data_IF_378144144723
#
_entry.id   IF_378144144723
#
_cell.length_a   1.000
_cell.length_b   1.000
_cell.length_c   1.000
_cell.angle_alpha   90.00
_cell.angle_beta   90.00
_cell.angle_gamma   90.00
#
_symmetry.space_group_name_H-M   'P 1'
#
loop_
_entity.id
_entity.type
_entity.pdbx_description
1 polymer ?
#
# COMPACT_ATOMS: atom_id res chain seq x y z
N UNK A 1 1.21 -13.27 -41.74
CA UNK A 1 1.32 -11.82 -40.89
C UNK A 1 2.16 -11.98 -40.39
N UNK A 2 3.26 -10.85 -40.25
CA UNK A 2 4.36 -11.02 -39.24
C UNK A 2 3.86 -10.42 -37.78
N UNK A 3 3.12 -11.20 -36.97
CA UNK A 3 2.91 -10.76 -35.55
C UNK A 3 4.14 -9.90 -34.77
N UNK A 4 3.55 -8.73 -34.29
CA UNK A 4 4.84 -8.39 -33.92
C UNK A 4 5.24 -9.28 -32.46
N UNK A 5 6.48 -9.30 -32.17
CA UNK A 5 7.01 -9.83 -30.70
C UNK A 5 6.84 -9.01 -29.73
N UNK A 6 6.16 -9.55 -28.86
CA UNK A 6 5.85 -8.74 -27.65
C UNK A 6 7.38 -9.09 -26.75
N UNK A 7 8.32 -7.51 -26.50
CA UNK A 7 9.43 -7.26 -26.03
C UNK A 7 9.31 -7.07 -24.69
N UNK A 8 7.82 -7.28 -23.84
CA UNK A 8 7.93 -7.09 -22.51
C UNK A 8 7.98 -8.90 -22.07
N UNK A 9 7.25 -9.85 -22.81
CA UNK A 9 7.32 -10.85 -22.65
C UNK A 9 8.85 -11.55 -23.13
N UNK A 10 9.93 -10.85 -23.43
CA UNK A 10 11.07 -11.14 -23.90
C UNK A 10 12.07 -10.72 -22.50
N UNK A 11 11.63 -9.59 -22.58
CA UNK A 11 12.65 -8.87 -21.40
C UNK A 11 12.55 -9.80 -20.00
N UNK A 12 10.97 -9.58 -19.62
CA UNK A 12 10.65 -10.41 -18.48
C UNK A 12 9.48 -11.18 -18.77
N UNK A 13 8.22 -10.83 -18.08
CA UNK A 13 6.92 -11.17 -18.48
C UNK A 13 5.86 -10.18 -18.70
N UNK A 14 5.00 -10.74 -19.65
CA UNK A 14 3.95 -10.06 -20.11
C UNK A 14 2.90 -9.27 -19.27
N UNK A 15 3.12 -8.17 -18.90
CA UNK A 15 2.16 -7.57 -18.00
C UNK A 15 0.17 -8.16 -18.10
N UNK A 16 0.57 -7.59 -19.49
CA UNK A 16 -0.94 -8.33 -19.90
C UNK A 16 -1.39 -9.39 -19.77
N UNK A 17 -0.54 -10.65 -19.43
CA UNK A 17 -0.88 -12.07 -19.41
C UNK A 17 -0.33 -12.48 -17.64
N UNK A 18 0.17 -11.43 -16.99
CA UNK A 18 0.52 -12.10 -15.64
C UNK A 18 -0.59 -11.28 -14.53
N UNK A 19 -1.69 -10.49 -14.97
CA UNK A 19 -2.58 -9.97 -14.71
C UNK A 19 -4.13 -10.50 -15.40
N UNK A 20 -4.02 -11.18 -16.52
CA UNK A 20 -4.91 -11.59 -16.92
C UNK A 20 -6.10 -11.92 -16.03
N UNK A 21 -7.76 -11.48 -15.99
CA UNK A 21 -8.47 -11.69 -15.91
C UNK A 21 -9.50 -12.11 -16.48
N UNK A 22 -9.33 -13.19 -16.72
CA UNK A 22 -11.23 -13.11 -17.84
C UNK A 22 -12.17 -11.99 -18.07
N UNK A 23 -12.54 -11.83 -18.92
CA UNK A 23 -13.80 -10.87 -18.60
C UNK A 23 -13.46 -9.21 -18.36
N UNK A 24 -12.55 -9.07 -17.30
CA UNK A 24 -12.29 -7.96 -17.05
C UNK A 24 -10.83 -7.69 -17.68
N UNK A 25 -10.24 -8.03 -18.63
CA UNK A 25 -8.87 -7.05 -18.93
C UNK A 25 -8.76 -7.82 -20.49
N UNK A 26 -8.34 -6.84 -21.17
CA UNK A 26 -7.59 -7.17 -22.66
C UNK A 26 -6.58 -7.88 -22.17
N UNK A 27 -6.57 -9.21 -23.40
CA UNK A 27 -5.59 -9.66 -23.09
C UNK A 27 -4.38 -9.38 -24.17
N UNK A 28 -3.12 -9.88 -24.23
CA UNK A 28 -2.27 -9.67 -25.18
C UNK A 28 -2.09 -9.76 -26.18
N UNK A 29 -2.28 -8.85 -27.33
CA UNK A 29 -2.21 -9.24 -29.00
C UNK A 29 -1.30 -9.41 -29.46
N UNK A 30 0.00 -9.61 -28.92
CA UNK A 30 1.56 -9.56 -29.47
C UNK A 30 1.80 -11.18 -29.05
N UNK A 31 2.83 -11.36 -30.26
CA UNK A 31 3.23 -12.67 -29.87
C UNK A 31 4.21 -13.41 -29.45
N UNK A 32 3.93 -14.00 -28.33
CA UNK A 32 4.67 -14.25 -26.73
C UNK A 32 5.84 -15.89 -27.97
N UNK A 33 7.03 -14.82 -28.00
CA UNK A 33 8.33 -15.87 -28.73
C UNK A 33 8.81 -16.45 -27.95
N UNK A 34 8.90 -17.74 -27.02
CA UNK A 34 9.91 -18.47 -26.62
C UNK A 34 11.47 -18.67 -26.83
N UNK A 35 11.79 -18.38 -27.97
CA UNK A 35 12.91 -18.65 -28.82
C UNK A 35 13.50 -17.45 -28.28
N UNK A 36 12.74 -16.20 -28.53
CA UNK A 36 13.19 -14.81 -28.23
C UNK A 36 13.56 -14.31 -26.89
N UNK A 37 12.55 -14.81 -25.90
CA UNK A 37 13.13 -14.59 -24.93
C UNK A 37 14.11 -15.81 -24.02
N UNK A 38 14.38 -16.78 -24.78
CA UNK A 38 15.87 -17.17 -24.64
C UNK A 38 17.49 -16.85 -25.11
N UNK A 39 16.78 -16.36 -26.54
CA UNK A 39 18.02 -15.33 -26.89
C UNK A 39 18.03 -14.44 -26.27
N UNK A 40 17.17 -13.65 -25.76
CA UNK A 40 17.71 -12.48 -24.62
C UNK A 40 17.96 -13.16 -23.17
N UNK A 41 17.58 -13.44 -22.75
CA UNK A 41 18.55 -14.39 -21.93
C UNK A 41 19.92 -14.79 -21.69
N UNK A 42 20.25 -14.87 -22.89
CA UNK A 42 21.71 -15.83 -23.17
C UNK A 42 22.71 -14.49 -23.58
N UNK A 43 22.30 -13.62 -24.24
CA UNK A 43 22.76 -12.58 -24.14
C UNK A 43 22.81 -11.27 -23.75
N UNK A 44 22.06 -10.87 -22.47
CA UNK A 44 21.91 -9.75 -22.13
C UNK A 44 22.80 -9.34 -20.88
N UNK A 45 23.57 -10.07 -20.76
CA UNK A 45 25.03 -9.72 -20.06
C UNK A 45 26.01 -8.90 -21.06
N UNK A 46 25.97 -9.10 -22.59
CA UNK A 46 27.08 -8.97 -23.27
C UNK A 46 26.68 -7.66 -23.74
N UNK A 47 25.20 -7.02 -24.24
CA UNK A 47 24.82 -5.88 -24.89
C UNK A 47 22.90 -5.73 -24.22
N UNK A 48 22.98 -4.35 -24.15
CA UNK A 48 21.91 -3.75 -24.34
C UNK A 48 20.90 -3.45 -25.01
N UNK A 49 19.76 -4.06 -24.73
CA UNK A 49 18.51 -4.01 -26.05
C UNK A 49 17.99 -3.04 -26.17
N UNK A 50 17.52 -2.38 -27.65
CA UNK A 50 16.74 -1.37 -27.26
C UNK A 50 15.17 -0.99 -26.67
N UNK A 51 14.87 -2.28 -26.65
CA UNK A 51 13.31 -2.34 -25.72
C UNK A 51 13.44 -2.59 -24.51
N UNK A 52 14.64 -2.63 -23.69
CA UNK A 52 15.02 -2.76 -22.06
C UNK A 52 14.39 -1.48 -21.52
N UNK A 53 14.71 -0.56 -22.07
CA UNK A 53 14.35 1.07 -21.51
C UNK A 53 12.76 1.46 -21.67
N UNK A 54 12.21 0.76 -22.83
CA UNK A 54 10.55 0.80 -22.34
C UNK A 54 10.15 -0.04 -21.68
N UNK A 55 10.55 -1.02 -21.81
CA UNK A 55 9.83 -2.27 -20.79
C UNK A 55 10.24 -1.32 -19.03
N UNK A 56 11.57 -1.41 -18.69
CA UNK A 56 11.92 -0.79 -17.79
C UNK A 56 10.64 0.74 -17.34
N UNK A 57 10.41 1.36 -18.61
CA UNK A 57 9.35 2.50 -18.09
C UNK A 57 8.27 2.01 -17.73
N UNK A 58 8.04 0.69 -18.50
CA UNK A 58 6.32 0.31 -18.26
C UNK A 58 6.22 -0.55 -16.60
N UNK A 59 7.50 -1.03 -16.36
CA UNK A 59 7.30 -1.47 -14.86
C UNK A 59 7.15 -0.55 -13.73
N UNK A 60 8.03 0.34 -14.46
CA UNK A 60 8.15 1.88 -13.39
C UNK A 60 6.68 2.17 -13.25
N UNK A 61 6.18 2.58 -13.85
CA UNK A 61 4.68 2.65 -13.98
C UNK A 61 3.75 2.04 -13.33
N UNK A 62 3.92 0.47 -13.40
CA UNK A 62 3.41 -0.38 -12.72
C UNK A 62 3.81 -0.45 -11.32
N UNK A 63 4.66 -0.23 -10.81
CA UNK A 63 5.14 0.04 -9.52
C UNK A 63 4.58 0.55 -8.94
N UNK A 64 5.03 2.29 -9.18
CA UNK A 64 4.28 3.53 -8.90
C UNK A 64 3.09 3.47 -8.77
N UNK A 65 2.15 2.91 -9.44
CA UNK A 65 0.57 3.28 -9.41
C UNK A 65 0.21 2.02 -8.27
N UNK A 66 0.57 0.84 -8.01
CA UNK A 66 0.64 -0.25 -6.93
C UNK A 66 1.36 0.43 -5.66
N UNK A 67 2.58 1.34 -5.31
CA UNK A 67 3.07 1.78 -4.44
C UNK A 67 1.96 3.21 -4.05
N UNK A 68 1.36 3.52 -4.92
CA UNK A 68 0.43 4.65 -4.89
C UNK A 68 -0.75 4.18 -4.22
N UNK A 69 -1.35 2.88 -4.74
CA UNK A 69 -2.79 2.26 -4.16
C UNK A 69 -2.31 1.75 -2.32
N UNK A 70 -1.44 1.35 -2.22
CA UNK A 70 -0.60 0.65 -0.93
C UNK A 70 -0.25 1.79 -0.23
N UNK A 71 -0.40 3.11 -0.36
CA UNK A 71 -0.23 4.37 0.54
C UNK A 71 -1.88 4.87 0.79
N UNK A 72 -2.23 4.99 -0.13
CA UNK A 72 -4.22 4.98 -0.03
C UNK A 72 -4.62 4.25 0.92
N UNK A 73 -4.45 2.85 0.73
CA UNK A 73 -4.88 1.76 1.42
C UNK A 73 -4.86 1.84 3.03
N UNK A 74 -3.04 2.33 2.69
CA UNK A 74 -2.53 2.28 4.38
C UNK A 74 -3.47 3.62 5.35
N UNK A 75 -3.67 4.73 4.76
CA UNK A 75 -4.17 6.23 4.87
C UNK A 75 -5.89 5.46 5.30
N UNK A 76 -6.51 5.11 4.39
CA UNK A 76 -8.21 4.13 4.75
C UNK A 76 -7.85 3.65 5.83
N UNK A 77 -7.11 2.59 5.88
CA UNK A 77 -7.13 1.83 7.52
C UNK A 77 -6.67 2.96 8.77
N UNK A 78 -5.92 3.37 8.39
CA UNK A 78 -5.76 4.16 9.80
C UNK A 78 -6.89 5.32 10.12
N UNK A 79 -7.88 5.18 9.08
CA UNK A 79 -8.72 6.48 9.19
C UNK A 79 -10.03 5.46 9.59
N UNK A 80 -10.16 4.74 9.17
CA UNK A 80 -10.93 3.76 9.64
C UNK A 80 -10.99 2.82 11.07
N UNK A 81 -9.55 2.68 11.90
CA UNK A 81 -9.35 2.16 13.04
C UNK A 81 -9.34 3.47 14.09
N UNK A 82 -9.45 4.82 13.25
CA UNK A 82 -8.94 5.88 14.00
C UNK A 82 -11.00 6.43 14.61
N UNK A 83 -11.89 6.26 13.43
CA UNK A 83 -12.39 6.86 12.75
C UNK A 83 -13.97 7.89 13.15
N UNK A 84 -14.20 7.18 14.43
CA UNK A 84 -15.71 7.32 15.15
C UNK A 84 -15.69 7.76 16.58
N UNK A 85 -15.33 6.94 17.34
CA UNK A 85 -15.16 6.89 18.59
C UNK A 85 -14.07 7.85 19.23
N UNK A 86 -13.18 6.88 19.09
CA UNK A 86 -11.72 7.89 19.45
C UNK A 86 -11.17 9.75 19.13
N UNK A 87 -11.49 10.03 18.30
CA UNK A 87 -11.59 11.51 17.39
C UNK A 87 -12.65 12.10 18.48
N UNK A 88 -14.01 11.50 18.89
CA UNK A 88 -15.01 12.11 19.89
C UNK A 88 -14.30 12.75 20.93
N UNK A 89 -13.81 11.55 21.61
CA UNK A 89 -13.07 11.38 22.74
C UNK A 89 -11.81 12.61 22.56
N UNK A 90 -11.14 12.19 21.97
CA UNK A 90 -9.73 12.72 21.80
C UNK A 90 -10.63 14.89 21.67
N UNK A 91 -11.16 15.02 20.87
CA UNK A 91 -11.67 16.32 21.06
C UNK A 91 -12.59 16.46 22.30
N UNK A 92 -13.22 15.82 23.33
CA UNK A 92 -13.84 16.23 24.75
C UNK A 92 -12.60 16.18 25.01
N UNK A 93 -11.66 15.63 25.30
CA UNK A 93 -10.72 15.79 26.53
C UNK A 93 -9.64 16.76 26.05
N UNK A 94 -9.80 17.47 24.74
CA UNK A 94 -9.03 18.72 24.49
C UNK A 94 -10.36 20.23 24.99
N UNK A 95 -11.34 19.77 25.03
CA UNK A 95 -12.35 20.46 25.92
C UNK A 95 -12.14 20.75 27.39
N UNK A 96 -12.13 19.66 27.74
CA UNK A 96 -12.06 19.34 29.49
C UNK A 96 -11.09 19.93 29.93
N UNK A 97 -9.35 20.25 28.93
CA UNK A 97 -8.16 20.60 29.24
C UNK A 97 -8.31 22.00 29.11
N UNK A 98 -9.29 23.02 28.23
CA UNK A 98 -8.94 24.37 27.65
C UNK A 98 -10.47 24.78 28.92
N UNK A 99 -11.25 24.01 29.91
CA UNK A 99 -12.63 24.75 30.66
C UNK A 99 -10.94 24.51 32.08
N UNK A 100 -10.85 23.57 31.70
CA UNK A 100 -9.53 23.43 33.46
C UNK A 100 -8.85 24.60 33.36
N UNK A 101 -8.09 25.08 32.21
CA UNK A 101 -7.37 26.19 32.45
C UNK A 101 -8.46 27.71 32.91
N UNK A 102 -9.17 27.69 32.03
CA UNK A 102 -9.94 28.64 32.39
C UNK A 102 -10.53 29.36 33.79
N UNK A 103 -10.92 28.00 34.31
CA UNK A 103 -11.52 27.41 35.99
C UNK A 103 -10.49 27.84 36.94
N UNK A 104 -9.22 26.92 36.63
CA UNK A 104 -7.89 27.19 37.73
C UNK A 104 -7.63 28.42 37.88
N UNK A 105 -8.20 29.34 37.11
CA UNK A 105 -7.51 31.29 37.23
C UNK A 105 -8.21 32.15 38.11
N UNK A 106 -9.38 31.36 37.97
CA UNK A 106 -10.62 31.79 39.01
C UNK A 106 -10.60 31.13 40.38
N UNK A 107 -9.91 31.92 41.15
CA UNK A 107 -9.88 31.44 42.37
C UNK A 107 -10.86 30.87 43.60
N UNK A 108 -11.23 29.19 43.95
CA UNK A 108 -12.30 29.18 44.39
C UNK A 108 -13.50 28.10 44.04
N UNK A 109 -12.90 27.07 43.04
CA UNK A 109 -14.51 26.72 42.39
C UNK A 109 -13.50 25.09 42.70
N UNK A 110 -13.40 24.46 43.52
CA UNK A 110 -12.48 22.87 43.48
C UNK A 110 -13.09 22.16 43.30
N UNK A 111 -14.62 22.35 43.77
CA UNK A 111 -15.55 21.05 43.60
C UNK A 111 -15.95 20.69 41.83
N UNK A 112 -15.61 21.95 41.29
CA UNK A 112 -15.88 22.06 39.66
C UNK A 112 -14.98 21.65 39.08
N UNK A 113 -13.75 22.06 39.41
CA UNK A 113 -12.12 21.73 38.63
C UNK A 113 -12.10 19.67 39.16
N UNK A 114 -12.35 19.44 40.22
CA UNK A 114 -12.49 17.87 40.68
C UNK A 114 -13.43 16.59 39.62
N UNK A 115 -14.94 17.55 39.47
CA UNK A 115 -15.52 17.13 38.34
C UNK A 115 -14.97 17.37 37.28
N UNK A 116 -14.27 18.25 36.09
CA UNK A 116 -13.63 18.24 35.61
C UNK A 116 -12.47 17.17 34.87
N UNK A 117 -11.59 16.98 35.86
CA UNK A 117 -10.49 16.26 36.37
C UNK A 117 -11.18 14.61 36.05
N UNK A 118 -12.30 14.33 37.20
CA UNK A 118 -12.93 13.27 37.01
C UNK A 118 -13.43 12.65 35.87
N UNK A 119 -13.84 13.64 34.73
CA UNK A 119 -14.83 13.45 33.47
C UNK A 119 -13.42 13.42 32.96
N UNK A 120 -12.34 14.03 32.85
CA UNK A 120 -11.22 13.66 31.88
C UNK A 120 -10.34 12.39 32.11
N UNK A 121 -10.48 12.27 33.26
CA UNK A 121 -10.23 10.58 33.43
C UNK A 121 -10.68 9.62 33.19
N UNK A 122 -11.80 9.79 32.95
CA UNK A 122 -12.67 8.77 32.46
C UNK A 122 -12.72 8.87 30.96
N UNK A 123 -12.78 9.97 30.28
CA UNK A 123 -12.43 9.96 28.80
C UNK A 123 -11.01 9.58 28.13
N UNK A 124 -9.84 9.34 29.14
CA UNK A 124 -9.05 8.84 28.99
C UNK A 124 -9.15 7.14 29.31
N UNK A 125 -9.69 6.71 30.07
CA UNK A 125 -9.87 5.20 30.61
C UNK A 125 -10.81 4.46 29.26
N UNK A 126 -12.15 5.21 28.84
CA UNK A 126 -12.64 4.73 27.74
C UNK A 126 -11.90 5.28 26.48
N UNK A 127 -10.94 6.01 26.32
CA UNK A 127 -10.25 6.16 24.93
C UNK A 127 -9.06 5.04 25.45
N UNK A 128 -8.64 4.59 26.37
CA UNK A 128 -7.97 3.17 26.23
C UNK A 128 -8.59 1.85 26.17
N UNK A 129 -9.85 1.61 26.74
CA UNK A 129 -10.58 0.78 26.21
C UNK A 129 -10.81 0.65 24.95
N UNK A 130 -10.74 1.61 23.97
CA UNK A 130 -11.21 1.69 22.44
C UNK A 130 -10.25 1.02 21.51
N UNK A 131 -8.74 1.42 22.63
CA UNK A 131 -7.29 0.46 21.73
C UNK A 131 -7.42 -0.57 21.80
N UNK A 132 -8.36 -1.29 22.86
CA UNK A 132 -8.51 -2.41 22.82
C UNK A 132 -9.83 -3.26 22.06
N UNK A 133 -10.81 -2.42 21.70
CA UNK A 133 -11.70 -3.03 20.70
C UNK A 133 -10.88 -3.38 19.44
N UNK A 134 -11.16 -4.55 18.98
CA UNK A 134 -10.53 -5.43 18.02
C UNK A 134 -10.66 -4.12 16.93
N UNK A 135 -9.50 -3.98 16.63
CA UNK A 135 -9.65 -2.94 15.47
C UNK A 135 -9.46 -4.07 14.09
N UNK A 136 -10.22 -4.12 13.65
CA UNK A 136 -10.50 -4.91 12.57
C UNK A 136 -8.99 -4.96 11.83
N UNK A 137 -8.51 -6.39 11.85
CA UNK A 137 -6.90 -7.18 11.90
C UNK A 137 -6.26 -6.46 11.08
N UNK A 138 -7.10 -6.07 10.31
CA UNK A 138 -6.93 -5.58 8.87
C UNK A 138 -5.60 -4.72 9.03
N UNK A 139 -4.68 -5.32 7.61
CA UNK A 139 -3.23 -4.53 7.25
C UNK A 139 -3.26 -4.60 5.20
N UNK A 140 -2.81 -3.76 5.16
CA UNK A 140 -2.35 -3.48 3.75
C UNK A 140 -1.00 -4.47 3.02
N UNK A 141 -1.11 -5.25 2.53
CA UNK A 141 -0.09 -5.70 1.99
C UNK A 141 0.94 -5.06 1.32
N UNK A 142 2.32 -4.58 1.74
CA UNK A 142 3.32 -3.71 0.87
C UNK A 142 3.81 -4.37 -0.19
N UNK A 143 3.36 -5.29 -1.21
CA UNK A 143 3.44 -5.44 -2.14
C UNK A 143 2.36 -5.43 -3.33
N UNK A 144 1.36 -6.05 -2.67
CA UNK A 144 0.12 -6.13 -3.77
C UNK A 144 -1.21 -5.36 -3.26
N UNK A 145 -0.98 -4.31 -2.46
CA UNK A 145 -2.08 -3.57 -1.94
C UNK A 145 -3.67 -4.09 -1.55
N UNK A 146 -3.25 -5.45 -1.71
CA UNK A 146 -4.66 -6.18 -0.70
C UNK A 146 -4.90 -5.69 0.74
N UNK A 147 -6.10 -5.44 1.10
CA UNK A 147 -6.83 -5.57 2.48
C UNK A 147 -6.93 -6.90 2.89
N UNK A 148 -6.52 -6.82 4.09
CA UNK A 148 -6.51 -8.48 4.27
C UNK A 148 -6.17 -8.74 6.00
N UNK A 149 -7.11 -9.87 6.40
CA UNK A 149 -6.64 -9.77 7.95
C UNK A 149 -5.61 -10.79 8.26
N UNK A 150 -4.73 -10.18 9.21
CA UNK A 150 -3.06 -10.83 9.39
C UNK A 150 -3.43 -11.94 8.96
N UNK A 151 -2.11 -12.47 8.54
CA UNK A 151 -2.24 -13.98 7.80
C UNK A 151 -0.25 -14.22 7.91
N UNK A 152 0.08 -14.77 8.38
CA UNK A 152 1.67 -14.85 8.12
C UNK A 152 2.60 -14.77 6.43
N UNK A 153 1.03 -15.11 5.72
CA UNK A 153 1.64 -15.19 3.96
C UNK A 153 0.83 -14.85 3.27
N UNK A 154 0.94 -13.58 2.68
CA UNK A 154 0.20 -13.06 1.65
C UNK A 154 -0.23 -14.26 0.15
N UNK A 155 -1.37 -14.47 0.45
CA UNK A 155 -1.55 -15.52 -0.86
C UNK A 155 -2.72 -14.91 -1.92
N UNK A 156 -2.71 -13.20 -1.85
CA UNK A 156 -3.27 -13.01 -3.29
C UNK A 156 -3.19 -13.05 -4.50
N UNK A 157 -4.06 -13.12 -5.53
CA UNK A 157 -3.68 -13.63 -6.59
C UNK A 157 -2.49 -12.89 -7.79
N UNK A 158 -2.25 -11.73 -7.08
CA UNK A 158 -1.19 -11.36 -8.01
C UNK A 158 -0.10 -11.09 -7.07
N UNK A 159 0.08 -11.07 -5.52
CA UNK A 159 1.28 -10.76 -4.73
C UNK A 159 2.67 -11.38 -5.77
N UNK A 160 2.61 -12.48 -5.85
CA UNK A 160 4.39 -13.21 -6.45
C UNK A 160 4.36 -12.48 -8.06
N UNK A 161 3.46 -12.15 -8.92
CA UNK A 161 3.19 -11.12 -10.05
C UNK A 161 4.22 -9.97 -9.52
N UNK A 162 3.35 -9.11 -8.80
CA UNK A 162 4.06 -7.55 -7.93
C UNK A 162 5.45 -8.06 -7.57
N UNK A 163 5.69 -9.20 -6.76
CA UNK A 163 6.99 -9.52 -6.51
C UNK A 163 8.16 -9.31 -7.95
N UNK A 164 7.72 -10.44 -8.89
CA UNK A 164 8.43 -10.60 -9.88
C UNK A 164 8.99 -9.25 -10.41
N UNK A 165 7.89 -8.59 -10.69
CA UNK A 165 8.28 -7.18 -11.33
C UNK A 165 9.18 -6.02 -10.26
N UNK A 166 8.92 -6.30 -9.25
CA UNK A 166 9.90 -5.61 -8.31
C UNK A 166 11.51 -5.72 -8.41
N UNK A 167 11.36 -7.20 -8.39
CA UNK A 167 13.03 -7.97 -8.85
C UNK A 167 13.52 -7.54 -10.05
N UNK A 168 12.23 -7.61 -11.18
CA UNK A 168 12.97 -7.37 -12.86
C UNK A 168 13.37 -5.84 -13.10
N UNK A 169 12.22 -4.63 -12.69
CA UNK A 169 12.84 -3.53 -11.93
C UNK A 169 14.30 -3.01 -11.43
N UNK A 170 14.17 -4.10 -10.45
CA UNK A 170 15.68 -3.58 -9.78
C UNK A 170 16.92 -4.06 -10.88
N UNK A 171 16.36 -5.14 -11.66
CA UNK A 171 17.51 -6.01 -12.66
C UNK A 171 17.95 -5.11 -13.37
N UNK A 172 17.00 -4.49 -14.46
CA UNK A 172 16.99 -3.30 -15.46
C UNK A 172 17.20 -1.90 -15.26
N UNK A 173 17.17 -2.00 -14.16
CA UNK A 173 17.71 0.18 -13.57
C UNK A 173 19.01 -0.31 -13.61
N UNK A 174 19.27 -1.15 -12.93
CA UNK A 174 20.87 -2.07 -12.19
C UNK A 174 21.98 -2.14 -14.25
N UNK A 175 20.76 -2.31 -15.09
CA UNK A 175 21.68 -3.21 -16.36
C UNK A 175 21.43 -1.58 -17.27
N UNK A 176 20.65 -0.36 -16.87
CA UNK A 176 20.46 0.86 -17.12
C UNK A 176 21.75 1.79 -17.20
N UNK A 177 21.68 1.48 -16.05
CA UNK A 177 23.01 2.86 -15.38
C UNK A 177 24.37 2.42 -15.31
N UNK A 178 24.59 1.53 -15.79
CA UNK A 178 25.97 1.01 -15.43
C UNK A 178 26.62 1.40 -17.24
#
# INVERSE_FOLDING_TARGET
MNSKKCEEYIVADCTKTIFYIEGFTIPCNLFHCIESKRNYQKNKSNKIFPYESSVYQNICKIITDIDRKISMNKKLLRNLNAGTKYKKYENAINECEKIFICEHEKENNYKELHNLLSIHGTLILEMEELKDEPAINLFVCDVCSAICVKREICKHGFHDSYKMLRIKQKELENRLTK
#
